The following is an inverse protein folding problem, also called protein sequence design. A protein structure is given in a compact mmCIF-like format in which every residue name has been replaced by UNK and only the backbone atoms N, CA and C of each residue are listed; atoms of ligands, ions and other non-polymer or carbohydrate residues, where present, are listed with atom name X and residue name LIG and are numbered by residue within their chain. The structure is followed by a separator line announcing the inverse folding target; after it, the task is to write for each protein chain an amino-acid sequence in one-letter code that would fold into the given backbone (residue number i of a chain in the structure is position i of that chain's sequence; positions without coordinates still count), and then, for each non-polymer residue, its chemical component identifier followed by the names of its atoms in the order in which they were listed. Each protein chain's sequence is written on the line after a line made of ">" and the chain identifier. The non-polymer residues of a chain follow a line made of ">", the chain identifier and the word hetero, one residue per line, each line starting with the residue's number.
data_IF_077935830681
#
_entry.id   IF_077935830681
#
_cell.length_a   1.000
_cell.length_b   1.000
_cell.length_c   1.000
_cell.angle_alpha   90.00
_cell.angle_beta   90.00
_cell.angle_gamma   90.00
#
_symmetry.space_group_name_H-M   'P 1'
#
loop_
_entity.id
_entity.type
_entity.pdbx_description
1 polymer ?
#
# COMPACT_ATOMS: atom_id res chain seq x y z
N UNK A 1 -32.84 28.47 26.16
CA UNK A 1 -33.27 27.73 24.86
C UNK A 1 -32.30 28.55 23.91
N UNK A 2 -32.48 29.60 23.75
CA UNK A 2 -31.41 30.19 22.21
C UNK A 2 -30.28 29.74 22.25
N UNK A 3 -29.20 29.46 23.14
CA UNK A 3 -27.96 29.07 23.08
C UNK A 3 -27.84 27.44 22.75
N UNK A 4 -28.91 27.14 23.67
CA UNK A 4 -28.92 25.42 22.91
C UNK A 4 -29.01 25.30 21.32
N UNK A 5 -29.99 25.98 20.88
CA UNK A 5 -30.30 26.06 19.51
C UNK A 5 -28.98 26.20 18.51
N UNK A 6 -28.61 27.25 19.20
CA UNK A 6 -27.53 28.18 18.18
C UNK A 6 -25.96 27.18 18.25
N UNK A 7 -25.84 26.01 19.62
CA UNK A 7 -24.72 25.29 19.38
C UNK A 7 -25.17 23.68 19.02
N UNK A 8 -26.74 23.55 19.03
CA UNK A 8 -27.08 22.18 18.12
C UNK A 8 -26.79 22.55 16.58
N UNK A 9 -27.15 23.69 16.12
CA UNK A 9 -26.64 24.23 15.15
C UNK A 9 -25.46 24.14 14.49
N UNK A 10 -24.32 24.60 15.01
CA UNK A 10 -23.19 24.92 14.74
C UNK A 10 -22.49 23.53 14.91
N UNK A 11 -22.79 22.56 15.81
CA UNK A 11 -22.22 21.45 15.65
C UNK A 11 -23.12 20.30 14.50
N UNK A 12 -24.05 20.28 14.26
CA UNK A 12 -24.55 20.26 12.66
C UNK A 12 -23.78 20.54 11.76
N UNK A 13 -23.75 21.60 11.54
CA UNK A 13 -22.82 22.39 10.53
C UNK A 13 -21.43 21.63 10.56
N UNK A 14 -20.67 21.71 11.63
CA UNK A 14 -19.34 21.19 11.72
C UNK A 14 -19.85 19.76 10.92
N UNK A 15 -20.52 18.67 11.54
CA UNK A 15 -20.78 17.13 11.01
C UNK A 15 -20.74 17.14 9.65
N UNK A 16 -21.22 18.16 8.87
CA UNK A 16 -21.92 18.44 7.71
C UNK A 16 -20.59 18.47 6.89
N UNK A 17 -19.88 19.58 7.67
CA UNK A 17 -18.45 20.57 7.04
C UNK A 17 -17.58 19.66 6.69
N UNK A 18 -17.19 18.93 7.98
CA UNK A 18 -16.88 17.27 8.52
C UNK A 18 -16.90 16.11 7.79
N UNK A 19 -17.18 16.42 5.97
CA UNK A 19 -17.33 14.83 5.49
C UNK A 19 -15.86 14.35 5.70
N UNK A 20 -16.54 13.36 6.95
CA UNK A 20 -15.36 11.85 7.40
C UNK A 20 -14.81 11.31 5.60
N UNK A 21 -13.85 11.88 4.99
CA UNK A 21 -13.24 10.99 4.29
C UNK A 21 -12.98 9.71 4.81
N UNK A 22 -13.50 8.95 4.61
CA UNK A 22 -12.74 7.64 5.17
C UNK A 22 -12.48 7.19 3.69
N UNK A 23 -11.73 6.99 3.32
CA UNK A 23 -11.06 5.77 2.05
C UNK A 23 -11.89 5.14 2.37
N UNK A 24 -13.15 4.57 1.61
CA UNK A 24 -13.97 3.41 1.46
C UNK A 24 -13.49 2.89 0.18
N UNK A 25 -13.64 1.62 0.44
CA UNK A 25 -13.25 0.66 -0.96
C UNK A 25 -14.71 0.95 -1.83
N UNK A 26 -14.94 1.67 -2.99
CA UNK A 26 -16.05 2.32 -3.95
C UNK A 26 -16.66 0.97 -3.93
N UNK A 27 -17.62 0.77 -3.82
CA UNK A 27 -18.97 -0.42 -3.73
C UNK A 27 -18.77 -1.04 -5.20
N UNK A 28 -18.11 -0.51 -6.38
CA UNK A 28 -18.37 -1.27 -7.46
C UNK A 28 -16.89 -2.55 -7.29
N UNK A 29 -16.11 -1.58 -6.44
CA UNK A 29 -14.32 -2.67 -6.05
C UNK A 29 -14.90 -3.73 -5.62
N UNK A 30 -15.66 -3.31 -4.32
CA UNK A 30 -15.46 -4.49 -3.40
C UNK A 30 -16.53 -5.67 -4.20
N UNK A 31 -17.49 -5.41 -5.18
CA UNK A 31 -17.77 -6.20 -6.17
C UNK A 31 -17.02 -7.44 -6.59
N UNK A 32 -16.40 -6.67 -7.59
CA UNK A 32 -15.29 -7.29 -8.09
C UNK A 32 -14.81 -7.68 -7.53
N UNK A 33 -14.04 -7.45 -6.49
CA UNK A 33 -13.49 -8.28 -5.37
C UNK A 33 -14.02 -9.70 -4.84
N UNK A 34 -15.25 -9.53 -4.79
CA UNK A 34 -15.77 -10.59 -4.28
C UNK A 34 -16.43 -11.56 -5.52
N UNK A 35 -16.52 -11.29 -6.64
CA UNK A 35 -16.03 -12.31 -7.88
C UNK A 35 -14.75 -12.77 -7.39
N UNK A 36 -13.83 -12.35 -8.00
CA UNK A 36 -12.49 -12.67 -8.38
C UNK A 36 -12.44 -13.78 -6.84
N UNK A 37 -12.59 -13.36 -5.73
CA UNK A 37 -12.25 -14.30 -4.66
C UNK A 37 -12.83 -15.66 -4.53
N UNK A 38 -14.20 -15.54 -5.27
CA UNK A 38 -14.65 -16.90 -5.34
C UNK A 38 -14.32 -17.74 -6.59
N UNK A 39 -13.58 -16.78 -7.43
CA UNK A 39 -13.05 -17.55 -8.82
C UNK A 39 -11.58 -17.84 -8.18
N UNK A 40 -10.75 -17.49 -7.80
CA UNK A 40 -9.34 -18.19 -6.58
C UNK A 40 -9.94 -18.15 -5.61
N UNK A 41 -10.66 -19.23 -5.50
CA UNK A 41 -10.80 -19.94 -4.36
C UNK A 41 -10.04 -20.81 -3.15
N UNK A 42 -9.70 -20.74 -2.32
CA UNK A 42 -8.65 -21.54 -1.23
C UNK A 42 -9.38 -21.67 -0.07
N UNK A 43 -8.97 -23.16 0.19
CA UNK A 43 -9.68 -23.49 1.61
C UNK A 43 -9.35 -22.21 3.03
N UNK A 44 -10.36 -22.04 3.81
CA UNK A 44 -10.37 -21.46 4.55
C UNK A 44 -9.23 -21.02 5.71
N UNK A 45 -9.04 -22.41 5.82
CA UNK A 45 -7.39 -22.82 6.47
C UNK A 45 -6.18 -22.31 6.17
N UNK A 46 -6.14 -22.47 5.12
CA UNK A 46 -5.08 -21.49 4.25
C UNK A 46 -5.20 -20.24 3.91
N UNK A 47 -6.45 -20.04 3.83
CA UNK A 47 -6.38 -18.13 3.42
C UNK A 47 -6.34 -17.28 5.02
N UNK A 48 -6.56 -18.21 6.18
CA UNK A 48 -6.64 -17.66 7.63
C UNK A 48 -5.64 -18.32 8.38
N UNK A 49 -4.31 -18.57 7.97
CA UNK A 49 -3.03 -19.71 8.23
C UNK A 49 -2.40 -18.52 9.36
N UNK A 50 -2.48 -17.02 9.53
CA UNK A 50 -2.15 -16.03 9.84
C UNK A 50 -0.40 -15.81 9.22
N UNK A 51 -0.16 -16.41 8.11
CA UNK A 51 0.30 -15.93 6.95
C UNK A 51 -0.18 -15.04 5.98
N UNK A 52 0.48 -13.27 6.07
CA UNK A 52 -0.47 -12.58 5.71
C UNK A 52 0.90 -12.26 4.49
N UNK A 53 0.39 -12.38 2.90
CA UNK A 53 1.22 -11.69 1.58
C UNK A 53 2.09 -10.64 2.15
N UNK A 54 1.15 -9.74 2.53
CA UNK A 54 1.40 -7.96 3.06
C UNK A 54 1.38 -7.86 4.58
N UNK A 55 2.75 -7.96 5.27
CA UNK A 55 2.98 -7.28 6.43
C UNK A 55 2.19 -6.22 6.90
N UNK A 56 1.85 -6.13 7.82
CA UNK A 56 0.73 -5.00 8.47
C UNK A 56 1.97 -4.16 9.80
N UNK A 57 2.87 -4.62 9.58
CA UNK A 57 4.27 -4.17 10.70
C UNK A 57 4.15 -2.17 9.95
N UNK A 58 4.90 -1.82 8.76
CA UNK A 58 4.80 -1.07 8.66
C UNK A 58 3.99 0.17 8.75
N UNK A 59 2.61 -0.32 8.85
CA UNK A 59 1.30 0.45 9.01
C UNK A 59 1.43 1.25 10.43
N UNK A 60 2.09 0.73 11.20
CA UNK A 60 2.11 1.60 12.49
C UNK A 60 3.29 2.65 12.59
N UNK A 61 4.26 2.81 11.90
CA UNK A 61 4.88 3.88 12.01
C UNK A 61 4.66 5.13 11.39
N UNK A 62 5.55 5.94 11.28
CA UNK A 62 5.91 7.55 10.32
C UNK A 62 4.67 7.17 8.81
N UNK A 63 3.99 8.65 8.69
CA UNK A 63 3.12 8.44 7.62
C UNK A 63 3.98 8.74 6.28
N UNK A 64 5.10 9.15 6.44
CA UNK A 64 6.05 8.89 5.38
C UNK A 64 6.49 7.53 5.00
N UNK A 65 6.56 6.67 6.30
CA UNK A 65 7.35 5.29 5.57
C UNK A 65 6.06 4.39 5.55
N UNK A 66 5.18 4.64 6.23
CA UNK A 66 3.48 3.92 5.56
C UNK A 66 3.68 4.12 3.98
N UNK A 67 3.30 5.68 3.52
CA UNK A 67 3.27 6.28 1.68
C UNK A 67 4.32 5.26 1.20
N UNK A 68 5.72 5.05 1.67
CA UNK A 68 6.73 4.20 0.60
C UNK A 68 6.30 2.79 0.97
N UNK A 69 5.75 2.17 1.88
CA UNK A 69 5.55 0.83 1.77
C UNK A 69 4.61 0.84 1.14
N UNK A 70 3.56 1.50 1.08
CA UNK A 70 1.98 1.46 0.12
C UNK A 70 2.41 1.58 -1.22
N UNK A 71 3.57 2.44 -1.31
CA UNK A 71 3.48 2.10 -3.01
C UNK A 71 4.18 0.95 -3.33
N UNK A 72 5.29 0.27 -2.65
CA UNK A 72 5.82 -0.96 -3.13
C UNK A 72 4.79 -1.99 -3.12
N UNK A 73 3.80 -1.89 -2.28
CA UNK A 73 2.47 -2.92 -2.12
C UNK A 73 1.44 -2.93 -3.57
N UNK A 74 1.27 -1.04 -3.72
CA UNK A 74 0.69 -1.23 -4.52
C UNK A 74 1.20 -1.65 -6.36
N UNK A 75 2.74 -1.39 -6.40
CA UNK A 75 3.59 -1.28 -7.51
C UNK A 75 3.55 -3.39 -7.50
N UNK A 76 3.63 -3.90 -6.36
CA UNK A 76 3.54 -5.38 -6.33
C UNK A 76 1.91 -5.93 -6.37
N UNK A 77 0.95 -5.43 -6.56
CA UNK A 77 -0.55 -5.99 -6.64
C UNK A 77 -0.95 -5.55 -8.34
N UNK A 78 -0.56 -4.15 -8.74
CA UNK A 78 -0.16 -4.93 -10.23
C UNK A 78 0.59 -5.61 -11.00
N UNK A 79 1.98 -5.92 -10.52
CA UNK A 79 2.29 -6.87 -11.08
C UNK A 79 1.84 -8.36 -10.90
N UNK A 80 1.48 -8.74 -9.82
CA UNK A 80 0.69 -9.69 -9.23
C UNK A 80 -0.40 -10.20 -9.79
N UNK A 81 -1.40 -8.68 -10.20
CA UNK A 81 -2.90 -8.98 -11.29
C UNK A 81 -2.48 -8.44 -12.53
N UNK A 82 -1.42 -8.51 -13.06
CA UNK A 82 -1.21 -8.85 -14.27
C UNK A 82 -0.43 -10.02 -14.69
N UNK A 83 -0.16 -10.90 -13.90
CA UNK A 83 0.34 -12.36 -14.33
C UNK A 83 -0.56 -13.18 -13.89
N UNK A 84 -1.96 -12.73 -13.10
CA UNK A 84 -3.27 -13.69 -13.14
C UNK A 84 -3.66 -13.47 -14.32
N UNK A 85 -3.62 -12.30 -14.99
CA UNK A 85 -4.28 -12.13 -16.29
C UNK A 85 -3.51 -12.42 -17.21
N UNK A 86 -2.28 -13.17 -17.67
CA UNK A 86 -1.62 -13.77 -18.35
C UNK A 86 -1.64 -15.55 -18.36
N UNK A 87 -1.94 -15.76 -16.88
CA UNK A 87 -1.89 -17.18 -17.01
C UNK A 87 -3.14 -17.91 -17.31
N UNK A 88 -3.08 -19.47 -18.26
CA UNK A 88 -4.14 -19.68 -18.69
C UNK A 88 -4.72 -20.28 -17.27
N UNK A 89 -5.81 -20.23 -16.96
CA UNK A 89 -6.67 -20.64 -16.30
C UNK A 89 -6.54 -22.14 -15.92
N UNK A 90 -5.46 -23.06 -14.94
CA UNK A 90 -5.68 -23.96 -14.46
C UNK A 90 -6.93 -23.76 -13.22
N UNK A 91 -8.08 -23.84 -13.33
CA UNK A 91 -8.92 -24.53 -12.18
C UNK A 91 -8.13 -25.55 -12.03
N UNK A 92 -7.56 -25.53 -11.17
CA UNK A 92 -7.02 -26.53 -10.31
C UNK A 92 -7.28 -27.91 -9.59
N UNK A 93 -7.76 -29.12 -10.38
CA UNK A 93 -8.69 -30.00 -9.50
C UNK A 93 -7.36 -30.50 -8.30
N UNK A 94 -7.75 -30.02 -7.27
CA UNK A 94 -6.78 -31.09 -6.34
C UNK A 94 -8.07 -31.38 -5.31
N UNK A 95 -8.47 -32.69 -5.68
CA UNK A 95 -9.14 -33.66 -5.44
C UNK A 95 -8.38 -34.97 -5.69
N UNK A 96 -7.58 -35.30 -4.87
CA UNK A 96 -7.14 -36.62 -5.61
C UNK A 96 -8.36 -37.87 -4.89
N UNK A 97 -9.49 -38.53 -5.58
CA UNK A 97 -9.99 -39.48 -5.43
C UNK A 97 -11.73 -39.41 -6.11
N UNK A 98 -12.04 -40.03 -6.67
CA UNK A 98 -13.54 -40.11 -7.01
C UNK A 98 -13.74 -40.44 -8.49
N UNK A 99 -14.00 -41.70 -9.27
CA UNK A 99 -14.50 -41.45 -10.24
C UNK A 99 -15.52 -41.11 -10.98
N UNK A 100 -15.26 -40.76 -12.69
CA UNK A 100 -16.41 -41.13 -13.87
C UNK A 100 -17.67 -40.01 -13.73
N UNK A 101 -17.89 -39.63 -14.81
CA UNK A 101 -18.77 -39.34 -15.89
C UNK A 101 -18.39 -38.17 -17.05
N UNK A 102 -18.12 -38.79 -17.87
CA UNK A 102 -18.50 -37.86 -19.45
C UNK A 102 -19.86 -37.32 -19.40
N UNK A 103 -19.44 -35.93 -19.81
CA UNK A 103 -20.72 -35.24 -20.62
C UNK A 103 -20.35 -34.12 -21.32
N UNK A 104 -19.27 -34.26 -22.75
CA UNK A 104 -19.37 -33.36 -23.58
C UNK A 104 -20.43 -33.10 -24.49
N UNK A 105 -20.69 -31.68 -24.32
CA UNK A 105 -21.69 -31.07 -25.39
C UNK A 105 -22.35 -29.59 -24.90
N UNK A 106 -21.98 -28.78 -24.24
CA UNK A 106 -22.69 -27.73 -23.77
C UNK A 106 -21.80 -26.43 -23.35
N UNK A 107 -20.51 -26.89 -22.29
CA UNK A 107 -19.77 -26.18 -21.83
C UNK A 107 -18.74 -24.99 -22.36
N UNK A 108 -18.23 -25.50 -23.68
CA UNK A 108 -17.11 -24.45 -24.42
C UNK A 108 -17.37 -23.01 -24.65
N UNK A 109 -18.89 -22.56 -25.07
CA UNK A 109 -19.35 -21.46 -24.94
C UNK A 109 -19.11 -20.68 -23.57
N UNK A 110 -19.72 -21.34 -22.28
CA UNK A 110 -19.78 -20.80 -20.88
C UNK A 110 -18.73 -20.62 -20.46
N UNK A 111 -17.64 -21.21 -20.48
CA UNK A 111 -16.26 -21.09 -20.05
C UNK A 111 -15.40 -19.77 -20.58
N UNK A 112 -15.55 -19.88 -22.21
CA UNK A 112 -14.97 -19.25 -22.38
C UNK A 112 -15.74 -17.28 -21.97
N UNK A 113 -16.71 -17.58 -22.38
CA UNK A 113 -17.27 -15.76 -21.40
C UNK A 113 -17.45 -15.63 -20.52
N UNK A 114 -17.13 -16.78 -19.11
CA UNK A 114 -16.60 -16.97 -17.74
C UNK A 114 -15.28 -15.97 -18.20
N UNK A 115 -14.46 -16.90 -18.79
CA UNK A 115 -12.91 -16.70 -18.32
C UNK A 115 -12.54 -14.77 -19.19
N UNK A 116 -13.76 -14.70 -20.15
CA UNK A 116 -13.74 -13.04 -20.82
C UNK A 116 -14.24 -12.28 -19.47
N UNK A 117 -14.99 -12.46 -18.88
CA UNK A 117 -15.40 -11.74 -17.62
C UNK A 117 -14.59 -11.82 -16.50
N UNK A 118 -13.73 -12.57 -16.10
CA UNK A 118 -12.80 -12.76 -15.16
C UNK A 118 -11.61 -11.80 -15.47
N UNK A 119 -11.95 -11.80 -16.65
CA UNK A 119 -10.30 -10.46 -17.33
C UNK A 119 -10.65 -9.43 -17.33
N UNK A 120 -12.18 -9.15 -17.60
CA UNK A 120 -12.48 -8.09 -17.44
C UNK A 120 -12.74 -7.05 -15.84
N UNK A 121 -13.01 -8.01 -15.08
CA UNK A 121 -12.74 -8.02 -13.95
C UNK A 121 -11.47 -7.60 -13.18
N UNK A 122 -10.36 -8.29 -13.61
CA UNK A 122 -8.85 -8.06 -13.48
C UNK A 122 -8.55 -7.10 -13.58
N UNK A 123 -8.31 -6.67 -14.88
CA UNK A 123 -8.51 -5.29 -15.80
C UNK A 123 -9.06 -4.04 -15.09
N UNK A 124 -10.09 -4.37 -14.72
CA UNK A 124 -10.81 -3.32 -13.93
C UNK A 124 -9.94 -2.77 -12.73
N UNK A 125 -9.64 -4.23 -11.76
CA UNK A 125 -8.62 -3.60 -10.82
C UNK A 125 -7.44 -2.84 -10.62
N UNK A 126 -6.45 -3.80 -11.52
CA UNK A 126 -5.49 -3.06 -12.38
C UNK A 126 -5.79 -2.19 -13.03
N UNK A 127 -6.72 -1.23 -13.34
CA UNK A 127 -6.45 0.36 -13.67
C UNK A 127 -7.09 0.93 -12.61
N UNK A 128 -7.68 0.41 -11.32
CA UNK A 128 -7.63 1.07 -10.02
C UNK A 128 -6.72 1.35 -9.27
N UNK A 129 -5.66 0.03 -9.07
CA UNK A 129 -4.48 0.19 -8.43
C UNK A 129 -3.33 1.09 -9.61
N UNK A 130 -3.15 1.10 -10.65
CA UNK A 130 -2.80 2.07 -11.43
C UNK A 130 -2.99 3.41 -11.51
N UNK A 131 -4.44 4.18 -10.96
CA UNK A 131 -4.74 5.46 -10.89
C UNK A 131 -4.46 5.68 -9.67
N UNK A 132 -4.37 4.59 -8.34
CA UNK A 132 -4.46 5.15 -7.08
C UNK A 132 -2.70 5.41 -7.18
N UNK A 133 -1.50 4.40 -7.20
CA UNK A 133 -0.48 4.50 -7.63
C UNK A 133 0.05 6.00 -8.43
N UNK A 134 -0.27 6.06 -9.50
CA UNK A 134 0.29 7.52 -10.55
C UNK A 134 -0.34 8.93 -9.95
N UNK A 135 -1.44 9.16 -9.18
CA UNK A 135 -1.82 10.16 -8.51
C UNK A 135 -1.49 10.07 -7.33
N UNK A 136 -1.56 9.32 -6.32
CA UNK A 136 -1.21 9.16 -4.99
C UNK A 136 0.01 9.07 -4.41
N UNK A 137 0.83 8.34 -5.41
CA UNK A 137 2.11 7.91 -4.86
C UNK A 137 3.46 7.72 -5.76
N UNK A 138 3.36 8.71 -6.63
CA UNK A 138 4.14 9.21 -7.43
C UNK A 138 5.65 9.43 -7.07
N UNK A 139 5.38 10.31 -6.00
CA UNK A 139 6.62 10.24 -5.26
C UNK A 139 7.24 9.35 -4.31
N UNK A 140 6.62 8.78 -3.86
CA UNK A 140 7.38 7.73 -3.30
C UNK A 140 7.82 6.65 -4.35
N UNK A 141 6.63 6.64 -5.56
CA UNK A 141 7.45 5.69 -6.17
C UNK A 141 8.32 5.89 -7.06
N UNK A 142 9.15 7.33 -7.01
CA UNK A 142 10.19 7.92 -7.65
C UNK A 142 11.46 7.31 -6.93
N UNK A 143 11.50 7.84 -4.85
CA UNK A 143 11.99 6.98 -4.47
C UNK A 143 12.02 5.76 -3.86
N UNK A 144 10.73 5.04 -4.02
CA UNK A 144 11.35 3.13 -3.91
C UNK A 144 12.22 2.76 -5.46
N UNK A 145 12.14 3.67 -6.42
CA UNK A 145 12.70 3.00 -7.74
C UNK A 145 14.16 3.25 -7.83
N UNK A 146 14.65 5.00 -6.88
CA UNK A 146 16.26 4.79 -6.29
C UNK A 146 16.41 3.85 -5.05
N UNK A 147 15.73 3.67 -4.52
CA UNK A 147 15.97 2.20 -3.25
C UNK A 147 16.52 0.84 -3.38
N UNK A 148 15.45 0.80 -4.95
CA UNK A 148 15.69 -0.48 -5.33
C UNK A 148 16.72 -0.66 -5.97
N UNK A 149 17.29 0.82 -7.58
CA UNK A 149 18.47 0.75 -7.81
C UNK A 149 19.58 0.26 -6.64
N UNK A 150 19.59 0.72 -5.31
CA UNK A 150 20.91 0.40 -4.53
C UNK A 150 21.06 -0.72 -4.36
N UNK A 151 19.88 -2.09 -4.91
CA UNK A 151 20.47 -3.30 -4.47
C UNK A 151 21.82 -3.61 -5.77
N UNK A 152 20.93 -3.02 -6.61
CA UNK A 152 21.68 -3.84 -8.21
C UNK A 152 22.65 -2.79 -8.66
N UNK A 153 23.51 -1.80 -7.33
CA UNK A 153 25.24 -1.71 -7.55
C UNK A 153 25.95 -3.11 -7.71
N UNK A 154 26.83 -3.18 -8.79
CA UNK A 154 27.63 -4.31 -9.35
C UNK A 154 29.18 -3.61 -8.22
N UNK A 155 28.65 -4.46 -6.77
CA UNK A 155 29.94 -4.64 -5.97
C UNK A 155 31.18 -4.71 -5.91
N UNK A 156 31.21 -5.90 -6.97
CA UNK A 156 32.47 -6.53 -7.21
C UNK A 156 33.29 -5.85 -8.25
N UNK A 157 32.60 -4.88 -9.41
CA UNK A 157 33.27 -4.08 -9.46
C UNK A 157 34.49 -3.27 -9.33
N UNK A 158 35.34 -3.52 -10.23
CA UNK A 158 36.57 -2.22 -9.78
C UNK A 158 36.28 -0.49 -9.52
N UNK A 159 35.60 -0.58 -10.91
CA UNK A 159 34.78 0.79 -11.29
C UNK A 159 34.02 1.81 -10.14
N UNK A 160 33.23 0.34 -10.37
CA UNK A 160 32.33 0.99 -8.85
C UNK A 160 32.63 1.02 -7.47
N UNK A 161 33.59 1.06 -7.02
CA UNK A 161 34.28 0.35 -5.73
C UNK A 161 35.13 1.86 -5.45
N UNK A 162 35.78 2.07 -6.52
CA UNK A 162 36.70 3.12 -6.72
C UNK A 162 35.46 4.75 -6.49
N UNK A 163 34.71 4.71 -7.39
CA UNK A 163 33.79 6.05 -7.78
C UNK A 163 32.77 6.15 -6.12
N UNK A 164 32.34 4.84 -5.18
CA UNK A 164 32.07 4.61 -4.15
C UNK A 164 32.81 5.31 -2.93
N UNK A 165 34.08 4.92 -3.03
CA UNK A 165 34.81 5.70 -2.15
C UNK A 165 35.46 7.21 -2.33
N UNK A 166 35.45 7.37 -3.63
CA UNK A 166 35.64 9.22 -4.01
C UNK A 166 34.16 9.79 -3.37
N UNK A 167 33.07 9.02 -3.25
CA UNK A 167 31.86 9.53 -3.14
C UNK A 167 31.38 9.51 -1.23
N UNK A 168 32.41 8.42 -0.77
CA UNK A 168 32.25 8.32 0.48
C UNK A 168 32.07 9.64 1.69
N UNK A 169 33.17 10.85 1.09
CA UNK A 169 33.04 11.49 2.82
C UNK A 169 32.13 12.62 2.72
N UNK A 170 31.44 12.61 1.17
CA UNK A 170 30.43 13.59 1.05
C UNK A 170 29.23 12.90 1.58
N UNK A 171 28.89 11.46 1.19
CA UNK A 171 27.74 11.08 1.56
C UNK A 171 27.66 10.79 3.64
N UNK A 172 28.58 10.70 3.75
CA UNK A 172 29.08 10.22 4.83
C UNK A 172 28.81 11.66 5.99
N UNK A 173 29.38 12.57 5.43
CA UNK A 173 28.81 13.94 6.31
C UNK A 173 27.41 14.28 5.97
N UNK A 174 26.85 14.27 4.67
CA UNK A 174 25.02 14.68 4.66
C UNK A 174 24.51 13.69 5.72
N UNK A 175 24.80 12.00 5.94
CA UNK A 175 24.26 11.14 7.16
C UNK A 175 24.16 11.78 7.98
N UNK A 176 25.74 12.28 8.66
CA UNK A 176 25.59 12.42 10.15
C UNK A 176 25.30 13.87 9.98
N UNK A 177 24.73 14.92 9.30
CA UNK A 177 24.15 15.85 9.55
C UNK A 177 22.67 15.47 9.66
N UNK A 178 21.95 14.74 8.86
CA UNK A 178 20.68 14.52 9.29
C UNK A 178 20.33 13.62 10.45
N UNK A 179 20.79 13.03 10.93
CA UNK A 179 20.90 12.66 12.30
C UNK A 179 21.19 13.61 13.40
N UNK A 180 21.76 14.14 13.60
CA UNK A 180 22.31 15.76 14.20
C UNK A 180 21.03 16.49 14.22
N UNK A 181 20.44 16.80 12.85
CA UNK A 181 19.33 17.36 13.26
C UNK A 181 17.95 17.18 13.54
N UNK A 182 18.10 15.83 13.80
CA UNK A 182 16.98 15.33 14.37
C UNK A 182 17.06 15.53 15.86
N UNK A 183 18.00 15.31 16.28
CA UNK A 183 18.37 15.40 17.92
C UNK A 183 18.46 16.83 18.47
N UNK A 184 18.92 17.47 17.35
CA UNK A 184 19.41 19.04 18.02
C UNK A 184 17.64 19.45 18.27
N UNK A 185 16.98 19.37 16.97
CA UNK A 185 15.26 19.82 16.70
C UNK A 185 14.67 18.93 18.00
N UNK A 186 14.76 17.97 18.28
CA UNK A 186 14.29 17.20 19.19
C UNK A 186 14.54 18.02 20.94
N UNK A 187 16.39 18.29 21.23
CA UNK A 187 16.38 18.92 21.82
C UNK A 187 15.69 20.66 22.50
N UNK A 188 16.03 21.20 21.75
CA UNK A 188 15.19 22.37 21.19
C UNK A 188 13.42 22.96 21.80
N UNK A 189 12.74 21.58 21.12
CA UNK A 189 11.58 21.72 21.78
C UNK A 189 11.18 21.32 22.97
N UNK A 190 12.16 20.63 23.67
CA UNK A 190 12.24 20.38 25.02
C UNK A 190 13.06 21.58 25.82
N UNK A 191 13.48 22.68 25.21
CA UNK A 191 13.77 23.78 25.97
C UNK A 191 12.59 24.36 25.91
N UNK A 192 12.31 24.74 25.00
CA UNK A 192 10.68 25.84 24.81
C UNK A 192 9.92 25.04 25.78
N UNK A 193 9.59 23.81 26.16
CA UNK A 193 8.25 23.47 27.24
C UNK A 193 8.72 24.16 28.48
N UNK A 194 10.06 24.16 28.49
CA UNK A 194 10.84 24.37 30.25
C UNK A 194 10.50 26.10 30.53
N UNK A 195 10.86 26.90 29.11
CA UNK A 195 10.32 28.53 29.01
C UNK A 195 9.11 28.64 29.65
N UNK A 196 8.18 27.61 29.08
CA UNK A 196 6.36 27.68 29.55
C UNK A 196 5.79 27.71 31.08
N UNK A 197 6.35 26.55 31.26
CA UNK A 197 6.15 26.39 33.06
C UNK A 197 7.00 27.10 33.64
N UNK A 198 7.61 28.44 33.90
CA UNK A 198 8.17 29.42 34.89
C UNK A 198 7.81 30.78 34.38
N UNK A 199 6.93 31.12 34.06
CA UNK A 199 6.43 32.54 34.13
C UNK A 199 7.60 33.11 35.70
N UNK A 200 8.79 33.83 34.61
CA UNK A 200 9.39 34.82 35.66
C UNK A 200 8.33 35.56 36.19
N UNK A 201 8.20 35.56 37.53
CA UNK A 201 7.85 36.74 38.71
C UNK A 201 8.62 37.72 37.65
N UNK A 202 8.24 38.59 37.93
CA UNK A 202 8.72 40.30 37.82
C UNK A 202 8.45 40.73 38.78
N UNK A 203 9.32 41.19 39.89
CA UNK A 203 9.81 42.23 41.10
C UNK A 203 9.30 43.82 40.26
#
# INVERSE_FOLDING_TARGET
>A
MAATAKAVVCLCLCLTACQVRGSFVPQEMNRTLKTLLNHYEIPPEVRYNGNLVFSREPLTGKVEVQKVYMAGVLETYEKLLGHMMKQPHTSSPVTAGGDVQQNAGTAVGAETELKKDIRKKLESIVTKVKDLREHQFQEQEKLLHRLQSLRHIKMDNLEVQSKALSELPWLYDSASNLANNSTRQRRRRRQAWKIKTHPKAKN
#
